data_IF_591086255665
#
_entry.id   IF_591086255665
#
_cell.length_a   1.000
_cell.length_b   1.000
_cell.length_c   1.000
_cell.angle_alpha   90.00
_cell.angle_beta   90.00
_cell.angle_gamma   90.00
#
_symmetry.space_group_name_H-M   'P 1'
#
loop_
_entity.id
_entity.type
_entity.pdbx_description
1 polymer ?
#
# COMPACT_ATOMS: atom_id res chain seq x y z
N UNK A 1 13.73 7.85 4.98
CA UNK A 1 13.61 6.47 5.52
C UNK A 1 12.71 6.10 6.54
N UNK A 2 11.09 5.78 6.30
CA UNK A 2 10.19 4.92 7.10
C UNK A 2 10.57 4.84 8.39
N UNK A 3 10.67 5.20 9.41
CA UNK A 3 10.88 4.94 10.63
C UNK A 3 9.45 4.49 11.20
N UNK A 4 9.42 3.84 12.28
CA UNK A 4 8.24 3.62 13.27
C UNK A 4 7.09 4.34 13.20
N UNK A 5 7.43 5.85 13.67
CA UNK A 5 6.74 6.72 14.04
C UNK A 5 5.78 7.13 12.06
N UNK A 6 6.56 7.21 11.73
CA UNK A 6 6.29 7.75 10.02
C UNK A 6 5.48 6.06 9.54
N UNK A 7 5.38 4.96 9.82
CA UNK A 7 4.60 4.09 9.55
C UNK A 7 3.11 3.76 10.19
N UNK A 8 3.31 4.33 11.46
CA UNK A 8 2.06 4.59 12.63
C UNK A 8 1.12 6.12 11.26
N UNK A 9 2.06 7.28 10.93
CA UNK A 9 1.27 8.04 10.83
C UNK A 9 0.54 7.27 9.22
N UNK A 10 1.17 6.97 8.36
CA UNK A 10 0.97 6.12 7.05
C UNK A 10 -0.52 5.05 7.27
N UNK A 11 -0.27 4.52 8.48
CA UNK A 11 -1.37 3.55 9.19
C UNK A 11 -2.88 4.72 9.18
N UNK A 12 -2.32 5.60 10.22
CA UNK A 12 -3.78 6.27 11.08
C UNK A 12 -4.01 7.28 9.60
N UNK A 13 -3.50 7.44 8.55
CA UNK A 13 -3.93 8.50 7.78
C UNK A 13 -4.73 7.71 6.94
N UNK A 14 -4.27 6.47 6.57
CA UNK A 14 -4.78 5.05 5.20
C UNK A 14 -6.19 5.55 5.73
N UNK A 15 -6.36 4.38 7.08
CA UNK A 15 -7.58 4.85 7.17
C UNK A 15 -8.81 5.82 6.87
N UNK A 16 -8.35 7.12 7.31
CA UNK A 16 -8.77 8.30 7.03
C UNK A 16 -9.18 7.91 5.34
N UNK A 17 -8.48 7.71 5.12
CA UNK A 17 -8.26 7.92 3.19
C UNK A 17 -9.22 7.05 2.80
N UNK A 18 -8.99 5.42 3.13
CA UNK A 18 -9.70 4.34 2.27
C UNK A 18 -11.46 4.79 2.83
N UNK A 19 -12.04 5.66 3.44
CA UNK A 19 -13.39 5.44 4.02
C UNK A 19 -13.76 6.10 2.79
N UNK A 20 -13.31 6.57 1.58
CA UNK A 20 -13.57 7.27 0.19
C UNK A 20 -14.50 8.60 0.70
N UNK A 21 -14.36 9.06 1.78
CA UNK A 21 -15.21 10.06 2.10
C UNK A 21 -14.42 11.56 1.82
N UNK A 22 -14.21 11.91 0.25
CA UNK A 22 -13.75 13.09 -0.68
C UNK A 22 -12.59 12.45 -0.51
N UNK A 23 -11.29 13.86 -1.42
CA UNK A 23 -10.46 13.39 -2.21
C UNK A 23 -8.97 13.07 -1.08
N UNK A 24 -8.10 12.00 -1.26
CA UNK A 24 -7.30 11.83 -0.67
C UNK A 24 -6.36 13.06 -0.43
N UNK A 25 -5.99 14.01 -1.33
CA UNK A 25 -5.26 14.91 -1.12
C UNK A 25 -5.24 16.28 -0.43
N UNK A 26 -6.93 16.18 0.26
CA UNK A 26 -7.70 17.26 1.19
C UNK A 26 -6.97 16.70 2.72
N UNK A 27 -7.63 15.07 2.77
CA UNK A 27 -7.03 14.81 3.86
C UNK A 27 -5.64 14.34 4.15
N UNK A 28 -4.69 14.54 3.22
CA UNK A 28 -3.54 14.69 3.78
C UNK A 28 -3.10 15.99 4.22
N UNK A 29 -3.33 16.98 3.62
CA UNK A 29 -3.57 18.28 3.48
C UNK A 29 -3.72 18.52 5.42
N UNK A 30 -5.21 18.16 5.00
CA UNK A 30 -5.66 18.15 6.42
C UNK A 30 -5.13 17.37 8.21
N UNK A 31 -4.52 16.56 7.93
CA UNK A 31 -3.50 15.65 8.63
C UNK A 31 -2.08 16.23 8.72
N UNK A 32 -1.61 17.08 7.74
CA UNK A 32 -0.14 18.08 8.37
C UNK A 32 -1.02 18.77 8.90
N UNK A 33 -1.55 19.38 8.40
CA UNK A 33 -2.32 20.77 9.25
C UNK A 33 -2.17 20.09 11.06
N UNK A 34 -2.42 19.33 11.42
CA UNK A 34 -2.92 18.66 12.20
C UNK A 34 -1.89 18.15 12.88
N UNK A 35 -0.55 17.52 12.65
CA UNK A 35 0.59 17.14 12.99
C UNK A 35 2.12 18.07 12.33
N UNK A 36 2.16 19.30 12.78
CA UNK A 36 2.85 20.28 12.76
C UNK A 36 4.42 20.09 12.61
N UNK A 37 4.39 18.94 13.33
CA UNK A 37 5.79 18.18 13.86
C UNK A 37 6.78 17.39 12.77
N UNK A 38 5.91 17.09 11.84
CA UNK A 38 6.53 16.44 10.39
C UNK A 38 6.77 17.29 9.93
N UNK A 39 8.11 16.97 9.67
CA UNK A 39 9.24 18.22 8.23
C UNK A 39 8.19 18.12 6.80
N UNK A 40 8.78 18.56 6.20
CA UNK A 40 8.95 17.87 4.51
C UNK A 40 9.06 17.15 4.19
N UNK A 41 10.07 16.35 4.71
CA UNK A 41 10.31 15.09 4.10
C UNK A 41 9.77 14.22 4.65
N UNK A 42 9.29 14.23 5.70
CA UNK A 42 8.09 12.96 6.47
C UNK A 42 6.72 13.08 5.70
N UNK A 43 6.81 14.24 5.61
CA UNK A 43 5.19 14.78 4.64
C UNK A 43 5.34 13.64 3.35
N UNK A 44 6.73 14.18 2.46
CA UNK A 44 6.71 13.38 0.93
C UNK A 44 6.72 11.87 1.46
N UNK A 45 7.08 11.57 2.52
CA UNK A 45 7.28 9.78 2.10
C UNK A 45 6.41 9.25 2.98
N UNK A 46 5.19 10.22 3.37
CA UNK A 46 3.89 9.56 3.80
C UNK A 46 3.12 9.72 2.64
N UNK A 47 2.78 11.25 2.04
CA UNK A 47 2.35 10.87 0.45
C UNK A 47 2.61 9.96 0.03
N UNK A 48 3.81 9.64 -0.26
CA UNK A 48 4.33 8.46 -1.19
C UNK A 48 3.59 7.31 -0.99
N UNK A 49 4.12 6.94 0.36
CA UNK A 49 3.37 5.40 1.07
C UNK A 49 2.02 5.49 0.43
N UNK A 50 1.03 6.53 0.87
CA UNK A 50 -0.53 6.46 0.63
C UNK A 50 -1.15 6.61 -1.19
N UNK A 51 -0.13 7.10 -1.95
CA UNK A 51 -0.66 7.32 -2.71
C UNK A 51 -0.25 5.83 -3.70
N UNK A 52 0.83 5.52 -3.24
CA UNK A 52 1.57 3.98 -3.76
C UNK A 52 0.37 2.94 -3.26
N UNK A 53 0.36 2.84 -2.09
CA UNK A 53 -1.10 2.24 -1.40
C UNK A 53 -2.69 2.16 -2.38
N UNK A 54 -3.08 3.36 -2.60
CA UNK A 54 -4.06 3.49 -3.23
C UNK A 54 -3.59 2.79 -4.93
N UNK A 55 -2.75 3.28 -5.46
CA UNK A 55 -2.57 2.83 -6.97
C UNK A 55 -2.00 1.36 -6.89
N UNK A 56 -2.39 0.90 -5.73
CA UNK A 56 -1.64 -1.02 -5.75
C UNK A 56 -2.96 -1.94 -4.74
N UNK A 57 -3.90 -0.78 -4.53
CA UNK A 57 -4.91 -1.30 -3.31
C UNK A 57 -5.95 -2.47 -3.73
N UNK A 58 -5.65 -2.95 -4.42
CA UNK A 58 -6.19 -4.48 -4.66
C UNK A 58 -5.49 -5.32 -4.47
N UNK A 59 -4.30 -5.13 -4.88
CA UNK A 59 -3.15 -6.02 -5.06
C UNK A 59 -3.13 -6.84 -3.88
N UNK A 60 -2.30 -5.22 -2.76
CA UNK A 60 -2.05 -5.24 -1.39
C UNK A 60 -3.36 -5.72 -0.35
N UNK A 61 -4.67 -5.45 -1.03
CA UNK A 61 -5.84 -6.15 0.10
C UNK A 61 -5.67 -7.72 -0.25
N UNK A 62 -5.68 -7.97 -1.15
CA UNK A 62 -5.69 -9.86 -1.82
C UNK A 62 -4.49 -10.12 -0.63
N UNK A 63 -2.99 -9.75 -1.39
CA UNK A 63 -1.84 -9.99 -0.40
C UNK A 63 -2.47 -9.94 1.04
N UNK A 64 -3.06 -9.46 1.51
CA UNK A 64 -3.50 -8.88 3.05
C UNK A 64 -4.67 -10.07 3.59
N UNK A 65 -5.24 -10.77 2.54
CA UNK A 65 -6.81 -11.87 2.82
C UNK A 65 -7.76 -10.57 3.36
N UNK A 66 -7.92 -9.81 2.38
CA UNK A 66 -8.87 -8.40 2.88
C UNK A 66 -8.95 -7.88 4.36
N UNK A 67 -7.74 -8.34 4.98
CA UNK A 67 -7.60 -7.59 6.65
C UNK A 67 -7.29 -6.07 6.81
N UNK A 68 -8.76 -5.65 7.55
CA UNK A 68 -8.63 -4.00 7.73
C UNK A 68 -7.52 -3.57 8.17
N UNK A 69 -6.42 -4.04 8.50
CA UNK A 69 -5.43 -3.73 9.56
C UNK A 69 -4.32 -2.49 8.73
N UNK A 70 -4.65 -1.16 8.33
CA UNK A 70 -3.57 -0.46 7.44
C UNK A 70 -2.63 -0.60 8.23
N UNK A 71 -1.75 -1.12 9.26
CA UNK A 71 -1.00 -0.81 9.01
C UNK A 71 0.17 -1.70 8.82
N UNK A 72 -0.15 -3.46 8.76
CA UNK A 72 0.13 -4.24 7.63
C UNK A 72 -0.06 -4.02 6.22
N UNK A 73 -1.09 -2.91 5.83
CA UNK A 73 -1.15 -2.44 3.93
C UNK A 73 0.26 -1.72 3.97
N UNK A 74 0.53 -0.76 5.11
CA UNK A 74 1.72 -0.38 4.95
C UNK A 74 2.61 -0.71 4.84
N UNK A 75 2.71 -1.98 5.60
CA UNK A 75 4.31 -2.85 5.64
C UNK A 75 4.00 -3.85 4.55
N UNK A 76 3.03 -4.23 3.64
CA UNK A 76 3.03 -4.93 2.98
C UNK A 76 3.29 -3.81 1.16
N UNK A 77 2.89 -2.98 1.24
CA UNK A 77 3.60 -1.93 0.48
C UNK A 77 5.09 -1.40 0.61
N UNK A 78 5.40 -1.70 1.73
CA UNK A 78 6.72 -1.61 2.15
C UNK A 78 8.06 -2.48 1.07
N UNK A 79 7.14 -3.87 1.75
CA UNK A 79 8.06 -5.23 1.64
C UNK A 79 8.01 -5.53 -0.41
N UNK A 80 6.64 -5.74 -0.46
CA UNK A 80 5.97 -5.88 -1.76
C UNK A 80 6.49 -4.80 -3.15
N UNK A 81 5.90 -3.94 -2.87
CA UNK A 81 6.21 -2.96 -4.29
C UNK A 81 7.32 -2.29 -4.04
N UNK A 82 8.18 -1.84 -2.83
CA UNK A 82 9.20 -0.46 -2.75
C UNK A 82 10.17 -1.76 -2.35
N UNK A 83 10.26 -2.85 -2.31
CA UNK A 83 11.62 -3.79 -2.37
C UNK A 83 12.22 -3.81 -0.79
N UNK A 84 11.62 -3.45 0.52
CA UNK A 84 11.99 -3.11 1.79
C UNK A 84 12.18 -4.56 2.07
N UNK A 85 13.65 -5.38 3.13
CA UNK A 85 13.73 -5.67 3.34
C UNK A 85 13.22 -5.95 5.09
N UNK A 86 12.77 -7.26 5.32
CA UNK A 86 12.15 -7.14 6.83
C UNK A 86 13.42 -6.60 7.97
N UNK A 87 14.63 -6.77 7.68
CA UNK A 87 15.72 -6.61 8.28
C UNK A 87 15.48 -4.82 8.39
N UNK A 88 15.20 -3.86 7.17
CA UNK A 88 15.35 -2.50 7.31
C UNK A 88 14.01 -2.27 8.05
N UNK A 89 12.98 -3.44 8.60
CA UNK A 89 12.24 -2.97 9.20
C UNK A 89 11.88 -3.10 10.42
N UNK A 90 12.79 -4.05 11.06
CA UNK A 90 13.17 -4.51 12.24
C UNK A 90 12.55 -3.88 13.14
N UNK A 91 13.60 -2.89 13.64
CA UNK A 91 13.47 -1.42 14.58
C UNK A 91 11.75 -0.93 14.78
N UNK A 92 11.34 -1.15 13.93
CA UNK A 92 9.44 -0.67 13.80
C UNK A 92 8.62 -2.10 13.59
N UNK A 93 8.63 -2.98 13.89
CA UNK A 93 7.87 -3.43 13.70
C UNK A 93 7.90 -4.74 14.84
N UNK A 94 7.04 -5.17 15.64
CA UNK A 94 6.91 -6.04 16.73
C UNK A 94 7.01 -7.31 16.38
N UNK A 95 7.24 -8.33 17.50
CA UNK A 95 7.65 -10.11 17.08
C UNK A 95 6.24 -10.66 15.95
N UNK A 96 5.35 -9.90 16.13
CA UNK A 96 4.06 -10.39 15.46
C UNK A 96 4.22 -9.74 13.96
N UNK A 97 4.41 -8.63 13.76
CA UNK A 97 4.41 -8.23 12.80
C UNK A 97 5.36 -8.53 11.49
N UNK A 98 6.68 -9.41 12.31
CA UNK A 98 7.58 -9.76 12.13
C UNK A 98 7.28 -11.15 11.30
N UNK A 99 6.68 -11.61 11.99
CA UNK A 99 6.48 -13.32 11.50
C UNK A 99 5.65 -13.13 10.46
N UNK A 100 4.74 -12.32 10.64
CA UNK A 100 3.14 -12.35 9.70
C UNK A 100 4.12 -11.58 8.32
N UNK A 101 5.22 -10.58 8.46
CA UNK A 101 5.94 -10.14 6.82
C UNK A 101 6.97 -11.31 6.81
N UNK A 102 6.92 -12.06 7.47
CA UNK A 102 7.67 -13.70 6.89
C UNK A 102 6.47 -14.48 6.11
N UNK A 103 5.30 -14.43 6.88
CA UNK A 103 4.94 -14.91 5.32
C UNK A 103 4.22 -14.49 4.40
N UNK A 104 3.75 -13.11 4.60
CA UNK A 104 4.07 -12.09 3.30
C UNK A 104 4.69 -12.81 2.27
N UNK A 105 5.64 -12.41 2.62
CA UNK A 105 6.92 -12.97 1.24
C UNK A 105 6.72 -14.51 1.01
N UNK A 106 6.29 -15.37 1.13
CA UNK A 106 6.00 -16.03 0.74
C UNK A 106 4.70 -16.94 0.57
N UNK A 107 3.68 -15.69 0.01
CA UNK A 107 2.58 -15.89 -0.81
C UNK A 107 2.80 -16.17 -2.06
N UNK A 108 2.45 -16.76 -2.91
CA UNK A 108 2.28 -17.17 -3.79
C UNK A 108 1.35 -16.18 -4.88
N UNK A 109 2.02 -15.59 -5.57
CA UNK A 109 1.11 -14.38 -6.24
C UNK A 109 0.72 -14.44 -7.59
N UNK A 110 1.43 -16.13 -8.09
CA UNK A 110 1.32 -15.84 -9.37
C UNK A 110 0.16 -16.16 -9.96
N UNK A 111 -0.67 -16.87 -9.39
CA UNK A 111 -2.21 -17.39 -9.11
C UNK A 111 -3.06 -16.31 -8.87
N UNK A 112 -2.82 -15.19 -8.75
CA UNK A 112 -4.04 -14.09 -9.25
C UNK A 112 -3.37 -13.50 -10.36
N UNK A 113 -5.05 -13.39 -10.55
CA UNK A 113 -5.03 -12.89 -12.09
C UNK A 113 -4.44 -11.41 -12.49
N UNK A 114 -4.12 -11.07 -13.58
CA UNK A 114 -4.03 -10.07 -13.76
C UNK A 114 -4.44 -8.42 -13.33
N UNK A 115 -5.56 -8.38 -13.95
CA UNK A 115 -6.24 -7.28 -13.41
C UNK A 115 -6.23 -7.29 -11.34
N UNK A 116 -5.95 -8.17 -10.43
CA UNK A 116 -5.63 -8.61 -9.16
C UNK A 116 -4.45 -7.74 -9.32
N UNK A 117 -3.41 -8.43 -10.09
CA UNK A 117 -1.75 -8.14 -9.85
C UNK A 117 -1.93 -6.95 -9.90
N UNK A 118 -2.33 -5.97 -11.30
CA UNK A 118 -2.37 -4.78 -11.74
C UNK A 118 -3.02 -3.49 -10.82
N UNK A 119 -4.11 -4.20 -10.01
CA UNK A 119 -4.79 -3.14 -8.94
C UNK A 119 -5.71 -2.88 -10.24
N UNK A 120 -6.12 -3.20 -11.30
CA UNK A 120 -7.16 -2.81 -12.44
C UNK A 120 -8.39 -3.05 -11.75
N UNK A 121 -9.77 -2.30 -12.19
CA UNK A 121 -11.20 -3.26 -12.12
C UNK A 121 -10.99 -4.17 -13.48
N UNK A 122 -11.70 -5.30 -13.30
CA UNK A 122 -12.33 -6.09 -14.08
C UNK A 122 -12.63 -5.82 -15.41
N UNK A 123 -13.76 -4.68 -15.28
CA UNK A 123 -14.48 -4.19 -16.47
C UNK A 123 -13.11 -3.00 -17.35
N UNK A 124 -11.92 -2.76 -16.84
CA UNK A 124 -11.28 -1.94 -17.51
C UNK A 124 -10.51 -2.98 -18.34
N UNK A 125 -9.75 -3.69 -17.29
CA UNK A 125 -8.93 -5.16 -18.18
C UNK A 125 -9.70 -5.60 -18.94
N UNK A 126 -11.07 -6.28 -18.91
CA UNK A 126 -11.65 -6.90 -20.02
C UNK A 126 -11.54 -5.69 -21.31
N UNK A 127 -11.60 -4.14 -21.03
CA UNK A 127 -11.22 -3.50 -22.20
C UNK A 127 -9.60 -3.33 -22.81
N UNK A 128 -9.32 -3.81 -22.35
CA UNK A 128 -7.97 -3.50 -22.44
C UNK A 128 -7.23 -4.65 -23.06
N UNK A 129 -7.83 -5.76 -22.72
CA UNK A 129 -7.71 -7.26 -23.68
C UNK A 129 -8.34 -7.30 -24.67
N UNK A 130 -9.52 -7.07 -24.89
CA UNK A 130 -10.17 -6.81 -26.08
C UNK A 130 -9.54 -6.21 -27.41
N UNK A 131 -9.07 -4.55 -26.79
CA UNK A 131 -8.68 -3.68 -27.52
C UNK A 131 -7.52 -3.93 -28.50
N UNK A 132 -6.25 -4.68 -27.14
CA UNK A 132 -4.94 -4.82 -27.50
C UNK A 132 -4.60 -5.79 -27.14
N UNK A 133 -4.73 -7.02 -26.82
CA UNK A 133 -4.73 -8.07 -26.77
C UNK A 133 -3.90 -8.68 -24.95
N UNK A 134 -3.75 -9.91 -24.65
CA UNK A 134 -3.21 -9.74 -23.08
C UNK A 134 -1.80 -8.86 -22.74
N UNK A 135 -0.74 -9.71 -24.39
CA UNK A 135 0.57 -9.63 -24.19
C UNK A 135 0.83 -7.85 -23.98
N UNK A 136 0.04 -6.74 -24.55
CA UNK A 136 0.15 -5.44 -24.13
C UNK A 136 -0.69 -5.03 -23.30
N UNK A 137 -1.96 -5.41 -22.57
CA UNK A 137 -2.27 -5.36 -21.40
C UNK A 137 -1.46 -5.37 -20.39
N UNK A 138 -0.69 -6.33 -19.90
CA UNK A 138 0.32 -6.70 -19.03
C UNK A 138 1.34 -5.53 -19.08
N UNK A 139 1.69 -4.28 -20.30
CA UNK A 139 3.01 -3.78 -19.48
C UNK A 139 2.72 -2.74 -18.53
#
# INVERSE_FOLDING_TARGET
>A
MLNLNLIQHCANILGETLDFNGPADMKLSNYFRQHGELGQKDRGEIAECIYGILRRLRFLKKINEDDENYKKLVISWLIKIEGRSIRDLERSLNKEEIEWAKSLKSKDTDKYTWPEKLSLPDWLWDLLVEQYGIDEAII
#
